data_IF_955843335646
#
_entry.id   IF_955843335646
#
_cell.length_a   1.000
_cell.length_b   1.000
_cell.length_c   1.000
_cell.angle_alpha   90.00
_cell.angle_beta   90.00
_cell.angle_gamma   90.00
#
_symmetry.space_group_name_H-M   'P 1'
#
loop_
_entity.id
_entity.type
_entity.pdbx_description
1 polymer ?
#
# COMPACT_ATOMS: atom_id res chain seq x y z
N UNK A 1 17.46 17.95 -19.92
CA UNK A 1 16.40 18.12 -18.93
C UNK A 1 15.92 17.19 -19.06
N UNK A 2 16.44 16.41 -17.81
CA UNK A 2 15.50 16.29 -16.37
C UNK A 2 14.88 15.04 -16.67
N UNK A 3 15.37 13.42 -16.30
CA UNK A 3 15.85 13.06 -15.14
C UNK A 3 13.81 12.81 -14.87
N UNK A 4 13.37 11.25 -14.38
CA UNK A 4 13.43 10.25 -13.17
C UNK A 4 13.05 8.92 -13.50
N UNK A 5 14.02 8.52 -13.24
CA UNK A 5 13.55 6.81 -13.24
C UNK A 5 12.84 6.29 -12.35
N UNK A 6 12.03 5.43 -12.50
CA UNK A 6 11.47 4.46 -11.55
C UNK A 6 11.14 3.25 -12.31
N UNK A 7 12.43 2.67 -12.75
CA UNK A 7 12.14 0.97 -12.88
C UNK A 7 12.15 0.07 -11.42
N UNK A 8 10.85 -0.45 -10.92
CA UNK A 8 10.91 -1.25 -9.65
C UNK A 8 11.85 -2.27 -9.72
N UNK A 9 13.11 -1.93 -9.15
CA UNK A 9 13.95 -3.18 -8.97
C UNK A 9 13.32 -4.25 -8.06
N UNK A 10 12.62 -5.46 -7.93
CA UNK A 10 12.38 -6.92 -7.85
C UNK A 10 13.13 -7.61 -7.46
N UNK A 11 13.94 -6.70 -6.05
CA UNK A 11 14.90 -7.58 -5.35
C UNK A 11 13.98 -8.68 -4.54
N UNK A 12 14.40 -9.81 -4.38
CA UNK A 12 13.79 -11.07 -4.01
C UNK A 12 14.16 -10.88 -2.53
N UNK A 13 13.26 -10.51 -2.03
CA UNK A 13 12.58 -10.55 -0.22
C UNK A 13 11.78 -11.68 -0.31
N UNK A 14 12.24 -12.59 0.63
CA UNK A 14 11.14 -13.22 1.80
C UNK A 14 9.65 -13.59 2.03
N UNK A 15 9.41 -12.16 1.73
CA UNK A 15 7.85 -11.23 2.31
C UNK A 15 7.97 -10.39 1.55
N UNK A 16 6.57 -10.70 0.63
CA UNK A 16 6.45 -9.50 -0.62
C UNK A 16 5.65 -8.57 -0.25
N UNK A 17 6.41 -7.25 -0.04
CA UNK A 17 5.92 -6.35 -0.04
C UNK A 17 5.26 -5.30 -1.00
N UNK A 18 4.07 -5.48 -1.50
CA UNK A 18 3.46 -5.23 -2.47
C UNK A 18 3.15 -4.08 -2.21
N UNK A 19 3.36 -2.53 -2.53
CA UNK A 19 2.65 -1.29 -3.05
C UNK A 19 1.53 -1.50 -3.98
N UNK A 20 0.34 -0.74 -3.60
CA UNK A 20 -0.74 -0.68 -4.62
C UNK A 20 -1.34 0.63 -4.25
N UNK A 21 -1.25 1.41 -5.25
CA UNK A 21 -2.35 2.81 -5.62
C UNK A 21 -3.59 2.05 -5.25
N UNK A 22 -4.17 2.51 -4.04
CA UNK A 22 -5.72 2.54 -4.36
C UNK A 22 -6.72 3.74 -4.53
N UNK A 23 -6.74 3.74 -5.78
CA UNK A 23 -7.86 4.73 -6.26
C UNK A 23 -9.22 4.80 -4.98
N UNK A 24 -9.51 6.01 -5.16
CA UNK A 24 -10.87 5.91 -4.19
C UNK A 24 -10.73 6.48 -2.68
N UNK A 25 -9.91 6.29 -1.73
CA UNK A 25 -9.78 6.22 -0.62
C UNK A 25 -9.60 7.72 -0.42
N UNK A 26 -10.85 8.33 -0.32
CA UNK A 26 -10.91 9.90 -0.16
C UNK A 26 -11.47 10.47 1.10
N UNK A 27 -11.66 9.13 1.90
CA UNK A 27 -11.98 9.62 3.38
C UNK A 27 -10.99 8.67 4.43
N UNK A 28 -11.03 8.99 5.50
CA UNK A 28 -10.03 8.60 6.59
C UNK A 28 -10.91 7.09 7.20
N UNK A 29 -12.56 7.32 7.04
CA UNK A 29 -13.20 6.62 7.55
C UNK A 29 -13.35 4.81 6.60
N UNK A 30 -12.88 5.71 5.23
CA UNK A 30 -13.14 4.39 4.41
C UNK A 30 -11.77 3.71 4.71
N UNK A 31 -10.14 4.14 4.74
CA UNK A 31 -8.86 3.80 5.23
C UNK A 31 -9.02 2.88 6.46
N UNK A 32 -9.43 3.70 7.27
CA UNK A 32 -9.75 2.75 8.49
C UNK A 32 -10.33 1.31 8.54
N UNK A 33 -11.35 1.30 7.61
CA UNK A 33 -12.24 0.38 7.38
C UNK A 33 -11.98 -0.93 6.65
N UNK A 34 -10.99 -0.42 5.74
CA UNK A 34 -10.33 -1.52 5.08
C UNK A 34 -9.05 -2.04 5.96
N UNK A 35 -8.08 -1.16 6.33
CA UNK A 35 -7.27 -1.60 7.04
C UNK A 35 -7.88 -2.40 8.21
N UNK A 36 -8.47 -2.50 8.82
CA UNK A 36 -8.98 -3.50 9.56
C UNK A 36 -9.77 -4.60 8.96
N UNK A 37 -10.03 -4.68 7.87
CA UNK A 37 -10.24 -5.92 6.77
C UNK A 37 -8.99 -6.76 6.57
N UNK A 38 -7.97 -6.14 6.44
CA UNK A 38 -6.72 -6.73 5.91
C UNK A 38 -6.31 -7.42 6.76
N UNK A 39 -6.21 -6.37 8.24
CA UNK A 39 -5.66 -7.44 8.99
C UNK A 39 -5.92 -8.57 9.86
N UNK A 40 -7.71 -8.44 9.18
CA UNK A 40 -8.05 -9.83 9.88
C UNK A 40 -7.27 -11.36 8.89
N UNK A 41 -6.78 -11.33 8.17
CA UNK A 41 -6.46 -12.27 7.36
C UNK A 41 -5.31 -12.79 7.81
N UNK A 42 -5.21 -13.79 8.43
CA UNK A 42 -3.79 -14.59 9.21
C UNK A 42 -3.03 -14.64 8.36
N UNK A 43 -1.56 -13.89 9.05
CA UNK A 43 -0.50 -13.77 8.18
C UNK A 43 -0.45 -12.57 7.31
N UNK A 44 -1.21 -11.80 7.81
CA UNK A 44 -0.75 -10.10 6.68
C UNK A 44 -0.94 -9.08 8.12
N UNK A 45 0.02 -8.52 7.79
CA UNK A 45 -0.06 -6.93 8.22
C UNK A 45 0.07 -6.03 7.06
N UNK A 46 -1.06 -5.14 7.40
CA UNK A 46 -1.69 -4.30 6.17
C UNK A 46 -1.62 -2.43 7.25
N UNK A 47 -1.14 -1.67 6.09
CA UNK A 47 -1.06 -0.35 6.72
C UNK A 47 -1.42 0.34 5.61
N UNK A 48 -2.63 1.16 5.86
CA UNK A 48 -3.36 2.29 4.68
C UNK A 48 -2.75 3.53 5.41
N UNK A 49 -2.56 4.41 4.23
CA UNK A 49 -2.14 5.49 4.71
C UNK A 49 -3.07 6.56 3.68
N UNK A 50 -4.27 6.92 3.78
CA UNK A 50 -5.17 8.08 2.94
C UNK A 50 -4.25 9.54 2.55
N UNK A 51 -3.35 9.75 3.53
CA UNK A 51 -2.89 10.91 3.42
C UNK A 51 -1.79 10.89 2.36
N UNK A 52 -1.23 9.93 2.22
CA UNK A 52 0.06 9.79 1.30
C UNK A 52 -0.68 9.16 0.02
N UNK A 53 -1.50 8.22 -0.03
CA UNK A 53 -2.23 7.22 -1.45
C UNK A 53 -1.32 6.10 -1.09
N UNK A 54 -0.84 5.69 -0.45
CA UNK A 54 0.13 5.06 0.12
C UNK A 54 -0.13 3.28 0.83
#
# INVERSE_FOLDING_TARGET
MSADGATPSTGLATGSTIDLAVTGMTCAACAARIERRLNRVPGLEATVNYATER
#
